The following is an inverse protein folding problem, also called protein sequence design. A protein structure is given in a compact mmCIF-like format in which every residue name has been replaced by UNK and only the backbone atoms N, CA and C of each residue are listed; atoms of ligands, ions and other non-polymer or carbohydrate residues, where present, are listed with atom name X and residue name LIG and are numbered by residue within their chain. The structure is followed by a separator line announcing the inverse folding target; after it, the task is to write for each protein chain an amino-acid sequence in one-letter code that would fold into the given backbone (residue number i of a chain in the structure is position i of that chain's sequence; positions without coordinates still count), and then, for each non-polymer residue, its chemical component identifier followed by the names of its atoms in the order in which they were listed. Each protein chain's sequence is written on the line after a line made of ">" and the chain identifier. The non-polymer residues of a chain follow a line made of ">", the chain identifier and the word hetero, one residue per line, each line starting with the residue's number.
data_IF_686588649655
#
_entry.id   IF_686588649655
#
_cell.length_a   1.000
_cell.length_b   1.000
_cell.length_c   1.000
_cell.angle_alpha   90.00
_cell.angle_beta   90.00
_cell.angle_gamma   90.00
#
_symmetry.space_group_name_H-M   'P 1'
#
loop_
_entity.id
_entity.type
_entity.pdbx_description
1 polymer ?
#
# COMPACT_ATOMS: atom_id res chain seq x y z
N UNK A 1 18.39 6.74 12.80
CA UNK A 1 17.52 6.47 10.93
C UNK A 1 17.80 6.77 10.03
N UNK A 2 18.55 6.38 9.20
CA UNK A 2 19.05 6.85 8.25
C UNK A 2 18.08 7.65 6.84
N UNK A 3 18.01 8.76 6.51
CA UNK A 3 17.43 10.03 5.72
C UNK A 3 17.30 9.13 4.36
N UNK A 4 15.79 8.75 4.45
CA UNK A 4 15.46 8.18 2.94
C UNK A 4 15.98 9.65 2.21
N UNK A 5 16.98 9.21 1.02
CA UNK A 5 16.86 10.22 0.12
C UNK A 5 16.51 9.51 -1.02
N UNK A 6 15.61 10.57 -1.99
CA UNK A 6 14.61 9.77 -3.12
C UNK A 6 15.59 9.82 -4.32
N UNK A 7 15.67 8.90 -5.14
CA UNK A 7 16.61 8.42 -6.18
C UNK A 7 16.47 9.16 -7.28
N UNK A 8 17.80 10.00 -8.19
CA UNK A 8 17.91 10.85 -8.60
C UNK A 8 17.69 10.17 -10.19
N UNK A 9 17.04 10.62 -11.10
CA UNK A 9 17.16 10.44 -13.09
C UNK A 9 18.27 9.88 -13.02
N UNK A 10 19.44 10.44 -12.80
CA UNK A 10 21.00 10.30 -13.17
C UNK A 10 21.08 8.87 -12.35
N UNK A 11 21.18 8.60 -11.30
CA UNK A 11 21.03 7.13 -10.48
C UNK A 11 20.57 5.95 -11.26
N UNK A 12 18.96 6.67 -11.62
CA UNK A 12 17.85 5.66 -12.22
C UNK A 12 18.87 5.43 -13.95
N UNK A 13 18.77 5.87 -14.31
CA UNK A 13 19.67 6.20 -15.68
C UNK A 13 21.15 5.06 -16.01
N UNK A 14 21.85 5.44 -14.43
CA UNK A 14 23.09 4.80 -14.37
C UNK A 14 22.65 3.05 -14.11
N UNK A 15 21.69 2.84 -12.99
CA UNK A 15 21.18 1.66 -13.30
C UNK A 15 21.01 1.04 -13.93
N UNK A 16 19.99 1.52 -14.98
CA UNK A 16 19.11 1.22 -16.14
C UNK A 16 20.56 0.62 -17.58
N UNK A 17 22.08 1.65 -17.25
CA UNK A 17 22.64 1.37 -18.13
C UNK A 17 23.73 0.27 -17.40
N UNK A 18 23.90 -0.18 -16.38
CA UNK A 18 24.30 -1.40 -15.67
C UNK A 18 23.64 -2.30 -16.02
N UNK A 19 22.13 -2.79 -15.59
CA UNK A 19 21.58 -4.07 -15.92
C UNK A 19 21.96 -4.02 -17.90
N UNK A 20 21.69 -3.39 -18.62
CA UNK A 20 21.87 -3.09 -20.31
C UNK A 20 22.94 -3.70 -20.49
N UNK A 21 24.34 -3.52 -19.61
CA UNK A 21 25.56 -3.31 -19.68
C UNK A 21 25.55 -5.28 -19.00
N UNK A 22 25.30 -5.65 -18.88
CA UNK A 22 25.17 -7.50 -18.56
C UNK A 22 24.30 -7.84 -19.02
N UNK A 23 23.18 -8.20 -19.47
CA UNK A 23 23.08 -8.87 -20.44
C UNK A 23 21.19 -7.86 -21.08
N UNK A 24 21.46 -8.00 -22.12
CA UNK A 24 20.58 -7.27 -23.28
C UNK A 24 19.05 -7.81 -22.88
N UNK A 25 19.28 -9.20 -23.11
CA UNK A 25 17.58 -9.76 -22.70
C UNK A 25 17.06 -9.48 -21.08
N UNK A 26 17.86 -9.52 -20.16
CA UNK A 26 17.66 -9.06 -19.15
C UNK A 26 17.25 -7.62 -18.84
N UNK A 27 17.79 -6.73 -19.59
CA UNK A 27 17.40 -5.40 -20.01
C UNK A 27 15.89 -5.22 -20.96
N UNK A 28 15.46 -6.11 -21.26
CA UNK A 28 14.12 -6.47 -21.98
C UNK A 28 13.34 -6.54 -20.93
N UNK A 29 14.02 -7.57 -19.90
CA UNK A 29 13.10 -7.80 -18.85
C UNK A 29 12.46 -6.76 -17.97
N UNK A 30 13.32 -6.47 -17.19
CA UNK A 30 13.38 -5.01 -16.81
C UNK A 30 12.13 -4.51 -17.33
N UNK A 31 12.29 -3.54 -18.78
CA UNK A 31 11.29 -2.73 -19.34
C UNK A 31 9.97 -3.86 -19.34
N UNK A 32 9.82 -5.24 -19.85
CA UNK A 32 8.21 -5.69 -20.08
C UNK A 32 8.01 -5.55 -18.26
N UNK A 33 8.81 -6.25 -16.87
CA UNK A 33 8.22 -5.98 -16.02
C UNK A 33 7.71 -4.35 -15.27
N UNK A 34 8.70 -3.82 -15.96
CA UNK A 34 7.37 -2.33 -15.66
C UNK A 34 6.62 -2.12 -16.77
N UNK A 35 6.87 -2.17 -17.96
CA UNK A 35 5.62 -1.95 -18.64
C UNK A 35 4.38 -2.11 -18.09
N UNK A 36 4.58 -3.70 -18.09
CA UNK A 36 3.05 -4.22 -17.10
C UNK A 36 2.55 -3.69 -16.09
N UNK A 37 3.54 -3.18 -15.03
CA UNK A 37 3.07 -2.60 -13.91
C UNK A 37 3.33 -0.87 -13.67
N UNK A 38 3.31 -0.42 -14.33
CA UNK A 38 3.01 1.22 -14.00
C UNK A 38 2.35 2.04 -13.70
N UNK A 39 1.36 1.25 -13.39
CA UNK A 39 0.28 1.67 -12.43
C UNK A 39 0.49 1.56 -10.80
N UNK A 40 1.27 -0.13 -10.58
CA UNK A 40 1.26 -0.61 -9.38
C UNK A 40 2.64 -0.54 -8.80
N UNK A 41 3.40 0.33 -8.06
CA UNK A 41 5.03 0.27 -8.18
C UNK A 41 5.23 -0.86 -7.08
N UNK A 42 4.39 -1.45 -5.86
CA UNK A 42 4.99 -2.47 -5.35
C UNK A 42 5.06 -3.73 -5.96
N UNK A 43 4.34 -4.14 -6.78
CA UNK A 43 4.33 -5.38 -8.05
C UNK A 43 5.39 -5.27 -8.56
N UNK A 44 5.54 -4.26 -9.34
CA UNK A 44 6.72 -3.76 -10.11
C UNK A 44 7.84 -4.28 -9.44
N UNK A 45 8.04 -3.76 -7.91
CA UNK A 45 9.41 -3.64 -7.28
C UNK A 45 9.48 -5.23 -6.64
N UNK A 46 8.36 -6.49 -6.62
CA UNK A 46 8.33 -7.35 -6.21
C UNK A 46 9.01 -8.19 -7.57
N UNK A 47 8.27 -8.09 -8.71
CA UNK A 47 8.96 -8.89 -10.18
C UNK A 47 9.91 -8.64 -10.09
N UNK A 48 10.44 -7.34 -9.83
CA UNK A 48 12.30 -6.73 -10.29
C UNK A 48 12.66 -7.70 -9.50
N UNK A 49 12.64 -7.91 -7.71
CA UNK A 49 13.34 -8.69 -6.89
C UNK A 49 13.52 -9.92 -7.44
N UNK A 50 12.31 -10.53 -7.75
CA UNK A 50 12.69 -12.08 -8.57
C UNK A 50 13.56 -11.74 -9.66
N UNK A 51 13.25 -10.69 -10.73
CA UNK A 51 14.36 -10.81 -11.83
C UNK A 51 15.77 -11.20 -11.42
N UNK A 52 15.83 -10.36 -10.59
CA UNK A 52 17.42 -10.00 -9.88
C UNK A 52 18.06 -10.78 -9.10
N UNK A 53 17.19 -12.02 -8.77
CA UNK A 53 17.78 -12.86 -7.65
C UNK A 53 19.19 -13.31 -7.47
N UNK A 54 19.30 -13.64 -8.69
CA UNK A 54 21.19 -14.45 -9.17
C UNK A 54 21.95 -13.21 -9.34
N UNK A 55 21.45 -12.19 -8.96
CA UNK A 55 22.21 -10.70 -9.38
C UNK A 55 22.72 -10.06 -8.31
N UNK A 56 23.36 -10.41 -6.87
CA UNK A 56 23.05 -9.28 -5.79
C UNK A 56 23.43 -7.76 -5.70
N UNK A 57 24.26 -7.63 -6.75
CA UNK A 57 25.00 -6.34 -6.93
C UNK A 57 23.67 -5.53 -7.79
N UNK A 58 22.69 -5.98 -8.48
CA UNK A 58 21.71 -5.48 -8.76
C UNK A 58 20.62 -5.02 -7.91
N UNK A 59 20.71 -6.35 -7.24
CA UNK A 59 19.11 -6.40 -5.71
C UNK A 59 19.50 -5.09 -4.96
N UNK A 60 21.06 -4.99 -4.64
CA UNK A 60 21.56 -4.08 -3.64
C UNK A 60 21.38 -2.54 -4.34
N UNK A 61 21.30 -2.29 -5.61
CA UNK A 61 21.30 -1.20 -5.99
C UNK A 61 19.83 -0.52 -6.04
N UNK A 62 19.06 -1.74 -6.71
CA UNK A 62 17.43 -2.28 -6.36
C UNK A 62 16.54 -1.59 -5.15
N UNK A 63 17.61 -2.02 -4.21
CA UNK A 63 16.77 -1.67 -2.93
C UNK A 63 16.43 -0.04 -2.79
N UNK A 64 17.30 0.87 -3.33
CA UNK A 64 17.16 1.86 -3.49
C UNK A 64 15.93 2.70 -4.07
N UNK A 65 15.07 1.62 -5.26
CA UNK A 65 14.03 2.31 -5.82
C UNK A 65 12.55 1.23 -4.61
N UNK A 66 12.91 1.28 -3.73
CA UNK A 66 12.30 0.24 -2.55
C UNK A 66 10.93 1.16 -2.33
N UNK A 67 9.47 1.11 -3.13
CA UNK A 67 8.51 1.93 -2.27
C UNK A 67 8.45 2.19 -1.28
N UNK A 68 8.38 3.55 -0.69
CA UNK A 68 7.91 3.81 0.71
C UNK A 68 6.69 3.47 1.20
N UNK A 69 6.07 3.03 1.94
CA UNK A 69 4.76 3.08 2.64
C UNK A 69 3.97 4.30 2.30
N UNK A 70 4.01 4.34 1.20
CA UNK A 70 2.32 5.57 1.35
C UNK A 70 1.50 5.36 2.74
N UNK A 71 1.65 6.38 3.77
CA UNK A 71 0.73 6.71 4.48
C UNK A 71 -0.64 6.65 4.36
N UNK A 72 -1.23 5.64 4.07
CA UNK A 72 -2.56 5.39 3.49
C UNK A 72 -3.77 6.14 3.94
N UNK A 73 -3.88 7.31 4.12
CA UNK A 73 -4.95 7.68 3.92
C UNK A 73 -6.41 7.31 3.48
N UNK A 74 -5.83 5.94 4.04
CA UNK A 74 -7.67 5.14 3.64
C UNK A 74 -8.38 6.23 5.21
N UNK A 75 -9.07 7.50 5.00
CA UNK A 75 -9.92 8.09 5.77
C UNK A 75 -10.95 6.66 6.04
N UNK A 76 -10.60 6.70 7.57
CA UNK A 76 -12.20 5.41 8.14
C UNK A 76 -12.64 6.23 8.03
N UNK A 77 -13.68 6.83 6.98
CA UNK A 77 -14.88 7.47 6.82
C UNK A 77 -16.42 6.62 6.66
N UNK A 78 -16.06 5.34 6.13
CA UNK A 78 -16.90 4.02 6.50
C UNK A 78 -16.94 3.77 7.45
N UNK A 79 -16.07 3.77 8.65
CA UNK A 79 -16.30 3.50 10.16
C UNK A 79 -17.05 4.34 10.85
N UNK A 80 -16.37 5.55 10.82
CA UNK A 80 -17.03 6.73 11.36
C UNK A 80 -18.82 7.24 10.91
N UNK A 81 -18.73 7.32 9.47
CA UNK A 81 -20.14 7.64 9.46
C UNK A 81 -21.13 5.88 10.06
N UNK A 82 -20.55 5.02 9.92
CA UNK A 82 -21.53 3.77 10.64
C UNK A 82 -21.82 4.28 12.14
N UNK A 83 -21.31 4.64 12.71
CA UNK A 83 -21.17 5.11 13.73
C UNK A 83 -22.19 6.35 14.36
N UNK A 84 -22.10 7.30 13.41
CA UNK A 84 -23.48 8.60 13.21
C UNK A 84 -24.65 7.33 12.85
N UNK A 85 -24.56 6.50 11.71
CA UNK A 85 -25.70 5.73 11.19
C UNK A 85 -26.25 4.92 12.41
N UNK A 86 -25.29 4.36 13.24
CA UNK A 86 -26.26 3.24 14.26
C UNK A 86 -26.52 4.30 15.54
N UNK A 87 -25.58 5.24 15.78
CA UNK A 87 -25.90 5.95 17.34
C UNK A 87 -27.21 6.24 17.66
N UNK A 88 -28.15 6.70 16.87
CA UNK A 88 -29.82 6.79 17.23
C UNK A 88 -30.41 5.83 16.97
N UNK A 89 -30.26 4.45 16.57
CA UNK A 89 -30.47 3.01 16.72
C UNK A 89 -30.87 3.01 18.07
N UNK A 90 -29.39 3.16 18.59
CA UNK A 90 -29.06 2.41 20.00
C UNK A 90 -29.40 3.16 20.81
N UNK A 91 -29.85 4.83 21.20
CA UNK A 91 -30.88 6.08 21.52
C UNK A 91 -32.25 5.14 21.73
N UNK A 92 -32.51 5.31 20.59
CA UNK A 92 -34.19 4.39 20.50
C UNK A 92 -34.34 3.02 21.10
N UNK A 93 -33.07 2.52 21.10
CA UNK A 93 -33.50 0.73 22.01
C UNK A 93 -33.49 1.13 23.41
N UNK A 94 -32.96 1.59 23.18
CA UNK A 94 -32.35 1.99 24.94
C UNK A 94 -33.90 2.89 25.72
N UNK A 95 -34.38 3.96 25.17
CA UNK A 95 -35.60 4.66 25.24
C UNK A 95 -36.49 3.15 25.27
N UNK A 96 -37.32 2.66 24.34
CA UNK A 96 -37.83 1.73 24.37
C UNK A 96 -38.32 0.71 25.37
N UNK A 97 -36.52 -0.18 25.57
CA UNK A 97 -36.56 -0.84 26.67
C UNK A 97 -36.31 0.11 27.97
N UNK A 98 -36.50 1.36 28.49
CA UNK A 98 -36.42 2.05 29.73
C UNK A 98 -38.04 2.29 29.99
N UNK A 99 -39.11 2.30 28.21
CA UNK A 99 -40.17 2.67 28.19
C UNK A 99 -41.00 1.35 28.99
N UNK A 100 -40.51 0.31 28.45
CA UNK A 100 -41.03 -1.31 28.70
C UNK A 100 -40.90 -1.48 29.97
N UNK A 101 -39.08 -1.30 30.80
CA UNK A 101 -39.62 -1.52 32.03
C UNK A 101 -40.00 -0.76 33.27
N UNK A 102 -40.16 0.29 32.56
CA UNK A 102 -41.21 1.81 33.54
C UNK A 102 -43.01 1.40 33.21
N UNK A 103 -43.58 0.04 32.58
CA UNK A 103 -44.86 -0.53 32.60
C UNK A 103 -44.72 -1.01 34.01
N UNK A 104 -46.04 -0.32 35.12
CA UNK A 104 -46.69 -0.56 36.44
C UNK A 104 -47.11 -2.33 36.28
N UNK A 105 -46.81 -3.60 36.92
CA UNK A 105 -47.48 -4.48 36.93
C UNK A 105 -48.79 -3.92 37.72
N UNK A 106 -49.44 -3.58 36.78
CA UNK A 106 -51.16 -3.61 37.10
C UNK A 106 -51.48 -4.46 37.89
N UNK A 107 -51.52 -4.78 39.38
CA UNK A 107 -52.40 -5.70 40.29
C UNK A 107 -53.60 -5.40 40.72
#
# INVERSE_FOLDING_TARGET
>A
MSKWEPVTFEESLCFVKKVKARDYVLYLSLLDVLSRNEQIPLEAYSELSLLFRDHDDLLEELAKFRPLPTPSTVYSHSSVWLLFFLMPLLVLSILLKCFLLQQPVAS
#
